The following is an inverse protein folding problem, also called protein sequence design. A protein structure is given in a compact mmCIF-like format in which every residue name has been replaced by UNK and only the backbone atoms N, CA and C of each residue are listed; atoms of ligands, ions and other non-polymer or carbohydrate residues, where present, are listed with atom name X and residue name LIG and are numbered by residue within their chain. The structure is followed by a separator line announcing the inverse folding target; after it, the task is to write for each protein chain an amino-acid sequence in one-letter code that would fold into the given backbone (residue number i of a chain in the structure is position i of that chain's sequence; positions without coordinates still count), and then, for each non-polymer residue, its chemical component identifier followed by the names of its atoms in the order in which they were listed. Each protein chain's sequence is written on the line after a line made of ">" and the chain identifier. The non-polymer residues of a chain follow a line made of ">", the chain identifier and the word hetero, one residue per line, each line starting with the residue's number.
data_IF_560616239073
#
_entry.id   IF_560616239073
#
_cell.length_a   1.000
_cell.length_b   1.000
_cell.length_c   1.000
_cell.angle_alpha   90.00
_cell.angle_beta   90.00
_cell.angle_gamma   90.00
#
_symmetry.space_group_name_H-M   'P 1'
#
loop_
_entity.id
_entity.type
_entity.pdbx_description
1 polymer ?
#
# COMPACT_ATOMS: atom_id res chain seq x y z
N UNK A 1 2.94 13.14 -17.09
CA UNK A 1 3.67 13.25 -16.29
C UNK A 1 4.84 12.49 -15.83
N UNK A 2 5.64 12.83 -15.52
CA UNK A 2 6.97 12.08 -15.42
C UNK A 2 7.34 11.49 -13.42
N UNK A 3 7.42 10.62 -13.44
CA UNK A 3 7.08 9.94 -12.36
C UNK A 3 8.18 10.59 -11.46
N UNK A 4 8.39 11.28 -10.46
CA UNK A 4 9.54 11.64 -9.78
C UNK A 4 9.96 10.92 -8.83
N UNK A 5 10.79 10.17 -8.63
CA UNK A 5 11.70 9.47 -7.74
C UNK A 5 12.18 9.98 -6.61
N UNK A 6 11.80 9.56 -5.15
CA UNK A 6 12.57 10.44 -4.05
C UNK A 6 13.29 9.35 -3.24
N UNK A 7 14.61 8.95 -2.45
CA UNK A 7 15.29 8.21 -1.91
C UNK A 7 15.43 8.87 -0.43
N UNK A 8 15.45 7.73 0.58
CA UNK A 8 15.47 8.63 1.86
C UNK A 8 16.34 7.11 2.89
N UNK A 9 16.66 7.30 3.56
CA UNK A 9 17.53 6.21 4.44
C UNK A 9 16.85 5.90 5.51
N UNK A 10 16.20 4.78 5.63
CA UNK A 10 16.00 3.89 7.15
C UNK A 10 14.86 2.80 6.55
N UNK A 11 14.85 2.16 7.88
CA UNK A 11 13.95 0.83 7.43
C UNK A 11 12.82 1.02 7.09
N UNK A 12 11.88 0.18 6.15
CA UNK A 12 10.50 0.33 6.11
C UNK A 12 9.63 -0.05 7.74
N UNK A 13 10.46 -0.49 7.85
CA UNK A 13 9.56 -1.04 9.58
C UNK A 13 9.42 0.30 10.23
N UNK A 14 10.03 1.20 10.02
CA UNK A 14 10.28 2.52 10.85
C UNK A 14 9.42 2.80 10.39
N UNK A 15 9.69 3.58 9.10
CA UNK A 15 8.68 3.92 8.21
C UNK A 15 7.54 4.08 8.50
N UNK A 16 6.99 2.54 8.72
CA UNK A 16 5.67 1.96 8.72
C UNK A 16 4.81 2.27 10.34
N UNK A 17 5.85 2.56 11.11
CA UNK A 17 5.66 2.91 12.42
C UNK A 17 5.03 4.46 12.03
N UNK A 18 6.19 5.08 12.20
CA UNK A 18 6.17 6.56 11.46
C UNK A 18 4.75 7.25 11.01
N UNK A 19 4.24 6.17 9.86
CA UNK A 19 3.09 6.56 9.15
C UNK A 19 1.70 6.04 9.55
N UNK A 20 2.17 5.30 10.30
CA UNK A 20 0.88 4.43 11.35
C UNK A 20 -0.26 5.54 11.68
N UNK A 21 -1.67 5.55 11.16
CA UNK A 21 -2.25 6.21 11.43
C UNK A 21 -3.01 7.66 10.01
N UNK A 22 -2.00 7.30 9.12
CA UNK A 22 -1.57 8.24 8.01
C UNK A 22 -2.25 7.49 6.36
N UNK A 23 -3.12 6.56 6.99
CA UNK A 23 -3.93 6.14 5.80
C UNK A 23 -3.00 4.78 4.78
N UNK A 24 -1.87 4.64 5.25
CA UNK A 24 -0.22 3.90 4.71
C UNK A 24 -0.65 2.10 5.29
N UNK A 25 -0.55 1.32 4.42
CA UNK A 25 -0.57 -0.15 4.79
C UNK A 25 0.88 -0.50 3.95
N UNK A 26 1.08 -1.96 4.71
CA UNK A 26 2.29 -2.84 4.59
C UNK A 26 1.91 -3.69 3.29
N UNK A 27 1.78 -3.60 2.14
CA UNK A 27 1.26 -4.77 1.17
C UNK A 27 2.18 -6.15 0.92
N UNK A 28 3.78 -5.63 1.02
CA UNK A 28 4.75 -6.67 0.92
C UNK A 28 5.71 -6.16 1.91
N UNK A 29 6.80 -6.72 1.77
CA UNK A 29 8.41 -7.01 2.10
C UNK A 29 8.94 -5.72 2.21
N UNK A 30 8.73 -5.41 0.87
CA UNK A 30 9.60 -4.04 0.49
C UNK A 30 8.44 -2.89 -0.23
N UNK A 31 7.21 -3.30 0.18
CA UNK A 31 6.56 -2.00 -0.33
C UNK A 31 5.23 -1.94 0.73
N UNK A 32 5.72 0.10 1.09
CA UNK A 32 4.24 0.72 2.13
C UNK A 32 3.42 1.15 1.06
N UNK A 33 2.49 1.46 0.56
CA UNK A 33 1.83 2.31 -0.03
C UNK A 33 1.08 2.82 0.68
N UNK A 34 0.40 4.14 -0.03
CA UNK A 34 -0.84 5.23 0.75
C UNK A 34 -2.10 4.55 0.07
N UNK A 35 -3.42 4.23 0.68
CA UNK A 35 -4.50 3.70 0.10
C UNK A 35 -5.32 5.12 -0.45
N UNK A 36 -4.80 6.45 -0.52
CA UNK A 36 -5.64 6.99 -1.50
C UNK A 36 -5.17 6.87 -2.82
N UNK A 37 -3.94 6.42 -2.87
CA UNK A 37 -3.43 5.98 -3.93
C UNK A 37 -3.92 4.65 -4.84
N UNK A 38 -4.40 3.29 -4.22
CA UNK A 38 -5.33 2.18 -4.78
C UNK A 38 -6.52 2.49 -5.42
N UNK A 39 -6.71 2.69 -6.57
CA UNK A 39 -7.14 2.06 -7.40
C UNK A 39 -8.37 1.14 -6.74
N UNK A 40 -7.30 -0.42 -6.77
CA UNK A 40 -8.61 -1.71 -6.67
C UNK A 40 -7.65 -2.60 -6.14
N UNK A 41 -7.80 -3.46 -5.05
CA UNK A 41 -7.30 -4.71 -4.59
C UNK A 41 -7.84 -5.53 -5.18
N UNK A 42 -6.65 -6.53 -6.06
CA UNK A 42 -7.10 -7.81 -6.49
C UNK A 42 -6.85 -8.88 -6.11
N UNK A 43 -7.00 -9.83 -6.22
CA UNK A 43 -6.19 -11.26 -5.87
C UNK A 43 -5.02 -11.53 -5.68
N UNK A 44 -4.77 -11.16 -4.61
CA UNK A 44 -2.46 -11.38 -4.57
C UNK A 44 -1.85 -9.94 -5.79
N UNK A 45 -2.63 -8.83 -5.79
CA UNK A 45 -2.41 -7.78 -6.03
C UNK A 45 -3.09 -6.32 -6.47
N UNK A 46 -2.47 -5.55 -5.57
CA UNK A 46 -2.54 -3.95 -5.50
C UNK A 46 -2.94 -3.24 -6.82
N UNK A 47 -3.71 -2.52 -7.87
CA UNK A 47 -3.61 -1.40 -8.50
C UNK A 47 -3.53 -0.07 -8.65
N UNK A 48 -2.22 0.39 -8.81
CA UNK A 48 -2.11 2.30 -8.09
C UNK A 48 -2.91 3.11 -9.32
N UNK A 49 -3.59 4.28 -8.63
CA UNK A 49 -4.29 5.18 -9.87
C UNK A 49 -3.50 5.61 -10.85
N UNK A 50 -1.78 5.12 -11.16
CA UNK A 50 -0.89 5.33 -12.31
C UNK A 50 -0.63 4.88 -13.09
N UNK A 51 -1.37 3.10 -12.54
CA UNK A 51 -1.44 1.82 -13.99
C UNK A 51 -0.56 0.82 -12.83
N UNK A 52 0.48 1.40 -11.96
CA UNK A 52 1.19 -0.12 -11.65
C UNK A 52 0.54 -0.78 -10.69
N UNK A 53 1.26 -1.96 -10.98
CA UNK A 53 0.50 -3.28 -10.60
C UNK A 53 1.57 -3.70 -9.39
N UNK A 54 1.58 -4.05 -7.79
CA UNK A 54 1.99 -4.29 -7.10
C UNK A 54 1.54 -6.07 -6.22
N UNK A 55 2.48 -6.78 -6.26
CA UNK A 55 2.05 -7.83 -6.10
C UNK A 55 2.04 -7.71 -4.34
N UNK A 56 1.01 -9.07 -3.81
CA UNK A 56 0.39 -9.60 -2.38
C UNK A 56 1.17 -10.62 -2.04
N UNK A 57 1.82 -11.09 -1.58
CA UNK A 57 1.93 -12.49 -1.19
C UNK A 57 0.66 -12.81 -0.39
N UNK A 58 0.46 -14.07 -0.53
CA UNK A 58 -0.72 -15.23 -0.14
C UNK A 58 -0.73 -14.66 1.68
N UNK A 59 -0.03 -14.57 1.66
CA UNK A 59 -0.09 -14.19 3.26
C UNK A 59 0.07 -12.86 4.22
N UNK A 60 -0.11 -11.66 3.16
CA UNK A 60 -0.81 -10.49 3.69
C UNK A 60 -1.85 -10.35 3.04
N UNK A 61 -2.60 -10.96 2.09
CA UNK A 61 -3.03 -10.49 1.33
C UNK A 61 -4.53 -10.10 2.30
N UNK A 62 -5.56 -11.27 2.85
CA UNK A 62 -6.70 -11.34 3.60
C UNK A 62 -6.87 -10.08 4.40
N UNK A 63 -5.11 -9.75 5.05
CA UNK A 63 -5.05 -8.03 5.91
C UNK A 63 -5.50 -7.36 4.94
N UNK A 64 -4.44 -7.04 4.06
CA UNK A 64 -4.53 -6.01 3.11
C UNK A 64 -5.99 -5.81 2.11
N UNK A 65 -6.68 -6.68 1.99
CA UNK A 65 -7.88 -6.69 1.31
C UNK A 65 -8.92 -6.00 2.32
N UNK A 66 -8.86 -6.58 4.04
CA UNK A 66 -9.66 -6.28 5.09
C UNK A 66 -9.78 -5.24 4.98
N UNK A 67 -8.27 -4.43 5.51
CA UNK A 67 -7.78 -3.00 5.77
C UNK A 67 -8.12 -1.93 4.90
N UNK A 68 -8.12 -2.55 3.21
CA UNK A 68 -8.54 -1.56 2.05
C UNK A 68 -10.33 -1.58 2.01
N UNK A 69 -11.10 -2.32 2.00
CA UNK A 69 -12.30 -2.50 2.44
C UNK A 69 -13.25 -1.71 3.38
N UNK A 70 -12.33 -1.87 4.63
CA UNK A 70 -12.67 -1.03 5.46
C UNK A 70 -12.61 0.37 4.84
N UNK A 71 -10.96 0.93 4.84
CA UNK A 71 -10.72 2.48 4.57
C UNK A 71 -11.39 2.69 3.32
N UNK A 72 -12.38 2.02 2.47
CA UNK A 72 -13.33 2.37 1.29
C UNK A 72 -14.94 2.77 2.08
N UNK A 73 -15.35 1.82 3.17
CA UNK A 73 -16.21 2.13 3.47
C UNK A 73 -16.36 3.02 4.37
N UNK A 74 -15.21 3.69 5.41
CA UNK A 74 -15.29 4.92 5.99
C UNK A 74 -15.46 6.23 5.25
N UNK A 75 -15.50 6.68 3.69
CA UNK A 75 -15.10 6.96 2.93
C UNK A 75 -16.17 7.37 2.67
#
# INVERSE_FOLDING_TARGET
>A
DKLKKYSIYGKLDELEKELQGNDFIRIHQSYLVNMKHIEKVSRYEALLNNGIKLEIPKARYKFVEETFVSYKGEI
#
